data_IF_611479633227
#
_entry.id   IF_611479633227
#
_cell.length_a   1.000
_cell.length_b   1.000
_cell.length_c   1.000
_cell.angle_alpha   90.00
_cell.angle_beta   90.00
_cell.angle_gamma   90.00
#
_symmetry.space_group_name_H-M   'P 1'
#
loop_
_entity.id
_entity.type
_entity.pdbx_description
1 polymer ?
#
# COMPACT_ATOMS: atom_id res chain seq x y z
N UNK A 1 -7.08 -1.29 16.73
CA UNK A 1 -5.70 -2.35 17.12
C UNK A 1 -4.49 -0.79 16.84
N UNK A 2 -3.34 -1.28 17.48
CA UNK A 2 -2.52 -0.51 17.62
C UNK A 2 -1.19 -1.32 17.32
N UNK A 3 -0.20 -0.29 16.73
CA UNK A 3 0.92 -0.79 16.36
C UNK A 3 2.02 0.02 17.03
N UNK A 4 3.37 -1.30 17.85
CA UNK A 4 4.00 -0.55 18.97
C UNK A 4 4.95 -0.90 18.39
N UNK A 5 6.31 0.47 18.21
CA UNK A 5 7.30 0.32 17.17
C UNK A 5 8.57 0.37 18.27
N UNK A 6 8.45 1.30 19.37
CA UNK A 6 9.35 0.81 20.38
C UNK A 6 9.30 2.01 21.69
N UNK A 7 10.45 1.81 22.57
CA UNK A 7 9.90 2.63 24.17
C UNK A 7 10.89 3.23 23.84
N UNK A 8 11.38 4.93 24.39
CA UNK A 8 12.02 5.68 24.23
C UNK A 8 12.15 6.87 25.66
N UNK A 9 13.07 7.34 25.59
CA UNK A 9 12.99 8.34 26.84
C UNK A 9 11.90 9.28 27.37
N UNK A 10 10.82 9.49 26.00
CA UNK A 10 9.43 9.84 26.40
C UNK A 10 8.67 8.79 26.57
N UNK A 11 8.37 7.59 26.77
CA UNK A 11 7.95 6.75 26.37
C UNK A 11 7.44 6.03 25.26
N UNK A 12 6.37 4.76 24.76
CA UNK A 12 6.11 4.45 24.02
C UNK A 12 5.47 4.98 22.88
N UNK A 13 5.97 4.81 21.55
CA UNK A 13 5.02 5.27 20.59
C UNK A 13 4.35 4.70 19.52
N UNK A 14 2.86 4.93 19.35
CA UNK A 14 2.35 3.55 19.04
C UNK A 14 2.22 4.70 17.84
N UNK A 15 1.78 3.53 16.53
CA UNK A 15 0.78 3.73 15.73
C UNK A 15 -0.15 3.27 15.74
N UNK A 16 -1.18 4.01 14.88
CA UNK A 16 -2.57 3.72 14.89
C UNK A 16 -2.64 2.64 13.61
N UNK A 17 -3.55 1.81 13.81
CA UNK A 17 -3.69 0.36 12.14
C UNK A 17 -3.90 1.79 11.12
N UNK A 18 -5.18 2.28 11.80
CA UNK A 18 -6.24 3.50 11.02
C UNK A 18 -5.01 4.79 10.50
N UNK A 19 -4.09 4.95 10.66
CA UNK A 19 -3.24 5.73 10.45
C UNK A 19 -2.13 5.58 9.46
N UNK A 20 -1.80 3.84 9.28
CA UNK A 20 -1.37 3.21 8.21
C UNK A 20 -1.89 3.33 6.92
N UNK A 21 -3.44 2.76 7.29
CA UNK A 21 -4.05 2.43 6.42
C UNK A 21 -4.62 3.95 5.37
N UNK A 22 -5.03 4.76 6.48
CA UNK A 22 -5.15 6.52 5.93
C UNK A 22 -3.88 6.89 5.12
N UNK A 23 -2.85 6.68 5.62
CA UNK A 23 -1.64 7.56 4.79
C UNK A 23 -1.46 6.87 3.50
N UNK A 24 -1.71 5.28 3.25
CA UNK A 24 -1.83 4.39 2.23
C UNK A 24 -2.98 4.64 0.87
N UNK A 25 -4.32 4.99 1.88
CA UNK A 25 -5.09 5.22 0.74
C UNK A 25 -5.09 6.60 0.23
N UNK A 26 -4.58 7.56 1.05
CA UNK A 26 -4.28 9.06 0.36
C UNK A 26 -3.51 9.23 -0.73
N UNK A 27 -2.07 8.20 -0.29
CA UNK A 27 -1.08 7.71 -1.38
C UNK A 27 -1.88 7.07 -2.86
N UNK A 28 -2.60 6.26 -2.56
CA UNK A 28 -3.68 5.37 -3.80
C UNK A 28 -4.61 6.24 -4.29
N UNK A 29 -4.84 7.36 -3.67
CA UNK A 29 -5.98 8.19 -4.40
C UNK A 29 -5.53 9.09 -4.90
N UNK A 30 -4.34 9.96 -4.98
CA UNK A 30 -3.15 10.62 -5.66
C UNK A 30 -2.91 10.11 -6.71
N UNK A 31 -3.46 8.42 -7.64
CA UNK A 31 -2.85 8.55 -8.86
C UNK A 31 -4.27 8.35 -9.65
N UNK A 32 -5.08 9.22 -9.39
CA UNK A 32 -6.34 9.72 -10.25
C UNK A 32 -6.91 8.26 -10.85
N UNK A 33 -7.04 7.14 -9.98
CA UNK A 33 -7.68 5.75 -10.56
C UNK A 33 -6.69 4.99 -11.08
N UNK A 34 -5.47 5.12 -11.65
CA UNK A 34 -4.74 4.16 -12.23
C UNK A 34 -4.57 3.47 -11.58
N UNK A 35 -4.41 3.13 -10.00
CA UNK A 35 -4.15 2.39 -9.12
C UNK A 35 -5.53 2.30 -8.08
N UNK A 36 -5.86 1.14 -7.91
CA UNK A 36 -7.65 1.38 -6.56
C UNK A 36 -7.13 0.40 -5.36
N UNK A 37 -7.41 0.20 -4.67
CA UNK A 37 -7.55 -0.58 -3.76
C UNK A 37 -8.33 -1.66 -3.76
N UNK A 38 -7.80 -2.67 -2.86
CA UNK A 38 -8.09 -3.93 -3.75
C UNK A 38 -8.17 -4.56 -2.14
N UNK A 39 -8.90 -6.28 -1.86
CA UNK A 39 -8.19 -6.98 -1.35
C UNK A 39 -7.87 -8.15 -1.64
N UNK A 40 -6.99 -8.82 -1.23
CA UNK A 40 -6.31 -10.45 -1.56
C UNK A 40 -7.31 -10.80 -2.25
N UNK A 41 -8.53 -10.82 -2.54
CA UNK A 41 -9.28 -11.76 -3.74
C UNK A 41 -9.39 -10.86 -5.06
N UNK A 42 -8.85 -9.61 -4.81
CA UNK A 42 -9.25 -9.13 -6.11
C UNK A 42 -10.17 -8.14 -6.57
N UNK A 43 -11.31 -7.80 -5.27
CA UNK A 43 -12.20 -7.07 -4.99
C UNK A 43 -12.24 -5.71 -4.87
N UNK A 44 -12.69 -5.14 -5.62
CA UNK A 44 -12.22 -3.61 -5.75
C UNK A 44 -13.07 -3.47 -4.46
N UNK A 45 -11.81 -2.30 -3.43
CA UNK A 45 -12.48 -2.07 -2.32
C UNK A 45 -12.79 -0.33 -2.48
N UNK A 46 -14.07 -0.29 -2.36
CA UNK A 46 -14.60 1.28 -3.25
C UNK A 46 -15.37 1.66 -2.31
N UNK A 47 -15.77 2.50 -1.26
CA UNK A 47 -16.47 2.71 -0.51
C UNK A 47 -17.65 3.57 -1.40
N UNK A 48 -19.15 4.54 -0.96
CA UNK A 48 -19.73 5.43 -1.53
C UNK A 48 -19.05 6.32 -2.32
N UNK A 49 -17.96 6.62 -2.00
CA UNK A 49 -16.90 8.12 -2.25
C UNK A 49 -16.18 7.21 -3.10
N UNK A 50 -16.10 6.45 -3.39
CA UNK A 50 -14.85 5.49 -3.97
C UNK A 50 -13.61 6.14 -4.09
N UNK A 51 -13.29 6.48 -3.10
CA UNK A 51 -12.12 6.62 -2.48
C UNK A 51 -11.39 5.19 -1.68
N UNK A 52 -9.89 5.19 -1.69
CA UNK A 52 -9.32 3.73 -1.22
C UNK A 52 -9.47 4.38 0.52
N UNK A 53 -9.32 5.34 0.78
CA UNK A 53 -9.56 5.97 2.17
C UNK A 53 -10.67 5.65 2.78
N UNK A 54 -11.76 5.29 2.42
CA UNK A 54 -12.76 4.70 2.81
C UNK A 54 -12.86 3.18 2.91
N UNK A 55 -12.25 2.28 2.45
CA UNK A 55 -11.73 1.03 2.14
C UNK A 55 -10.62 0.59 3.51
N UNK A 56 -10.83 -1.08 3.59
CA UNK A 56 -10.65 -1.38 4.66
C UNK A 56 -10.41 -2.81 4.07
N UNK A 57 -8.80 -3.34 4.55
CA UNK A 57 -8.76 -4.84 4.02
C UNK A 57 -7.44 -4.73 2.93
N UNK A 58 -7.52 -3.80 2.47
CA UNK A 58 -6.65 -3.41 1.41
C UNK A 58 -4.86 -3.69 1.79
N UNK A 59 -5.05 -3.30 2.99
CA UNK A 59 -3.29 -2.76 3.34
C UNK A 59 -3.47 -3.49 4.33
N UNK A 60 -2.40 -4.13 5.07
CA UNK A 60 -1.75 -4.62 5.66
C UNK A 60 0.08 -4.04 6.31
N UNK A 61 -0.02 -4.16 7.94
CA UNK A 61 1.17 -3.46 8.17
C UNK A 61 1.99 -4.18 9.57
N UNK A 62 2.95 -3.88 9.86
CA UNK A 62 3.44 -4.11 11.10
C UNK A 62 4.76 -3.25 11.18
N UNK A 63 5.01 -3.27 12.55
CA UNK A 63 6.42 -2.72 13.04
C UNK A 63 7.37 -3.66 13.20
N UNK A 64 8.32 -3.50 12.74
CA UNK A 64 9.61 -4.22 12.67
C UNK A 64 11.42 -2.88 12.73
N UNK A 65 11.61 -3.35 13.67
CA UNK A 65 13.17 -2.44 13.57
C UNK A 65 12.97 -0.82 13.74
N UNK A 66 11.50 -0.55 14.21
CA UNK A 66 11.02 1.06 14.23
C UNK A 66 10.79 1.56 12.41
N UNK A 67 10.55 0.75 11.68
CA UNK A 67 9.94 0.56 10.40
C UNK A 67 8.87 0.38 10.49
N UNK A 68 7.98 0.78 9.16
CA UNK A 68 7.19 0.03 8.95
C UNK A 68 6.82 -0.69 7.37
N UNK A 69 6.64 -1.89 7.91
CA UNK A 69 6.70 -2.67 6.70
C UNK A 69 4.52 -3.13 6.39
N UNK A 70 4.74 -2.38 4.88
CA UNK A 70 3.49 -2.44 4.40
C UNK A 70 3.04 -3.47 3.30
N UNK A 71 2.45 -3.65 3.35
CA UNK A 71 1.65 -4.78 1.95
C UNK A 71 0.48 -4.30 1.69
N UNK A 72 0.51 -3.82 0.68
CA UNK A 72 -0.61 -3.72 -0.55
C UNK A 72 -1.36 -4.36 -1.63
N UNK A 73 -2.99 -4.52 -1.47
CA UNK A 73 -3.34 -5.38 -2.34
C UNK A 73 -4.04 -4.47 -3.50
N UNK A 74 -3.92 -4.46 -4.83
CA UNK A 74 -3.99 -3.04 -5.37
C UNK A 74 -4.68 -3.73 -7.06
N UNK A 75 -5.33 -2.84 -7.65
CA UNK A 75 -5.77 -2.96 -8.71
C UNK A 75 -5.57 -2.30 -9.90
N UNK A 76 -4.80 -2.26 -11.30
CA UNK A 76 -4.06 -1.76 -11.85
C UNK A 76 -5.00 -1.26 -12.74
N UNK A 77 -5.32 0.02 -13.47
CA UNK A 77 -5.91 0.12 -14.74
C UNK A 77 -5.44 0.11 -16.03
N UNK A 78 -5.66 -1.15 -16.96
CA UNK A 78 -5.64 -1.54 -18.14
C UNK A 78 -4.86 -0.58 -18.91
N UNK A 79 -3.49 -1.18 -19.52
CA UNK A 79 -2.97 -0.27 -20.20
C UNK A 79 -1.90 0.60 -19.18
N UNK A 80 -1.85 0.60 -17.96
CA UNK A 80 -0.76 1.38 -16.89
C UNK A 80 0.18 0.45 -16.63
N UNK A 81 1.75 1.04 -16.67
CA UNK A 81 2.71 0.28 -16.19
C UNK A 81 2.59 -0.21 -15.07
N UNK A 82 2.57 -1.31 -14.69
CA UNK A 82 2.34 -1.77 -13.24
C UNK A 82 4.47 -1.47 -12.30
N UNK A 83 5.28 -1.21 -13.02
CA UNK A 83 6.57 -1.22 -12.69
C UNK A 83 6.75 0.28 -12.35
N UNK A 84 6.22 1.24 -13.22
CA UNK A 84 6.51 2.17 -13.26
C UNK A 84 5.31 2.67 -11.83
N UNK A 85 3.81 2.54 -12.19
CA UNK A 85 3.28 2.90 -11.09
C UNK A 85 3.89 2.25 -9.68
N UNK A 86 4.40 1.04 -9.30
CA UNK A 86 4.96 0.44 -8.07
C UNK A 86 6.14 1.53 -8.00
N UNK A 87 7.14 1.88 -8.91
CA UNK A 87 7.95 2.78 -8.18
C UNK A 87 7.59 4.31 -7.63
N UNK A 88 6.35 4.40 -8.51
CA UNK A 88 5.69 5.91 -7.81
C UNK A 88 5.02 5.80 -6.76
N UNK A 89 4.35 4.85 -6.45
CA UNK A 89 3.84 4.53 -5.29
C UNK A 89 5.21 4.25 -3.72
N UNK A 90 5.69 3.31 -4.06
CA UNK A 90 6.81 3.07 -3.11
C UNK A 90 7.48 4.77 -3.26
N UNK A 91 8.23 5.48 -3.80
CA UNK A 91 8.43 6.78 -3.69
C UNK A 91 7.49 7.16 -2.78
N UNK A 92 6.03 7.46 -3.33
CA UNK A 92 5.41 8.49 -2.36
C UNK A 92 4.98 7.53 -0.58
N UNK A 93 5.18 6.56 -0.63
CA UNK A 93 4.81 6.06 0.69
C UNK A 93 6.12 6.02 1.67
N UNK A 94 7.71 6.45 0.99
CA UNK A 94 8.46 6.43 1.55
C UNK A 94 8.91 8.04 2.17
N UNK A 95 7.72 8.67 1.12
CA UNK A 95 7.63 10.30 1.56
C UNK A 95 6.54 10.30 2.54
N UNK A 96 5.14 9.51 2.48
CA UNK A 96 4.59 10.24 3.18
C UNK A 96 4.58 9.37 4.49
N UNK A 97 4.98 8.17 5.09
CA UNK A 97 5.16 7.77 6.26
C UNK A 97 5.94 8.33 6.91
N UNK A 98 7.39 8.71 7.16
CA UNK A 98 7.94 9.25 8.01
C UNK A 98 6.98 10.74 8.24
N UNK A 99 6.72 11.77 7.15
CA UNK A 99 5.66 12.74 7.47
C UNK A 99 4.56 12.48 8.59
N UNK A 100 3.94 11.35 8.20
CA UNK A 100 2.40 11.58 8.66
C UNK A 100 3.04 10.52 10.43
N UNK A 101 3.65 9.86 10.33
CA UNK A 101 3.94 8.88 11.19
C UNK A 101 5.03 9.33 12.34
N UNK A 102 5.93 9.61 11.41
CA UNK A 102 7.58 9.62 12.65
C UNK A 102 8.00 8.50 12.17
N UNK A 103 7.81 7.26 11.47
CA UNK A 103 8.43 6.44 11.49
C UNK A 103 8.71 5.81 9.58
N UNK A 104 9.73 5.97 9.02
CA UNK A 104 10.45 5.56 7.59
C UNK A 104 9.37 4.56 7.29
N UNK A 105 9.20 4.31 5.81
CA UNK A 105 8.89 2.59 5.49
C UNK A 105 10.04 1.42 5.81
N UNK A 106 9.86 0.28 5.93
CA UNK A 106 10.63 -0.32 5.62
C UNK A 106 10.45 -1.26 5.14
N UNK A 107 9.86 -2.54 4.75
CA UNK A 107 9.48 -3.18 2.99
C UNK A 107 8.15 -3.07 3.08
N UNK A 108 8.32 -2.76 1.50
CA UNK A 108 6.50 -2.52 0.93
C UNK A 108 6.57 -3.44 -0.08
N UNK A 109 5.35 -4.02 0.50
CA UNK A 109 5.05 -5.13 -0.73
C UNK A 109 3.75 -4.79 -1.43
N UNK A 110 3.32 -4.44 -2.96
CA UNK A 110 2.84 -4.09 -4.00
C UNK A 110 1.97 -5.33 -4.02
N UNK A 111 1.00 -5.90 -4.23
CA UNK A 111 0.19 -7.08 -5.00
C UNK A 111 -0.64 -6.82 -6.23
N UNK A 112 -0.61 -6.45 -7.03
CA UNK A 112 -1.42 -6.43 -8.21
C UNK A 112 -2.07 -7.37 -8.35
N UNK A 113 -3.36 -7.79 -8.15
CA UNK A 113 -4.66 -8.56 -8.07
C UNK A 113 -4.97 -8.69 -9.34
N UNK A 114 -4.86 -7.41 -9.83
CA UNK A 114 -6.20 -7.25 -10.92
C UNK A 114 -6.07 -6.09 -11.39
N UNK A 115 -6.25 -6.53 -13.19
CA UNK A 115 -6.37 -5.52 -14.28
C UNK A 115 -7.54 -4.82 -14.30
N UNK A 116 -7.85 -3.51 -14.40
CA UNK A 116 -9.24 -2.99 -14.77
C UNK A 116 -9.66 -2.50 -16.11
N UNK A 117 -10.45 -2.89 -16.79
CA UNK A 117 -10.55 -2.19 -17.92
C UNK A 117 -12.07 -2.25 -18.26
N UNK A 118 -13.00 -2.63 -19.05
CA UNK A 118 -14.23 -2.72 -18.89
C UNK A 118 -14.90 -3.73 -18.12
N UNK A 119 -13.89 -4.86 -17.72
CA UNK A 119 -14.37 -5.98 -16.35
C UNK A 119 -12.86 -5.52 -16.05
N UNK A 120 -13.00 -6.73 -14.69
CA UNK A 120 -11.80 -6.89 -13.79
C UNK A 120 -11.19 -8.25 -14.02
N UNK A 121 -9.92 -8.13 -14.69
CA UNK A 121 -8.86 -9.00 -15.02
C UNK A 121 -8.21 -9.86 -13.62
N UNK A 122 -8.17 -10.92 -13.10
CA UNK A 122 -7.29 -11.07 -12.57
C UNK A 122 -5.93 -11.31 -12.58
N UNK A 123 -5.11 -11.09 -11.97
CA UNK A 123 -3.46 -10.72 -12.02
C UNK A 123 -2.65 -11.49 -10.64
N UNK A 124 -1.85 -11.43 -10.89
CA UNK A 124 -0.81 -12.05 -9.21
C UNK A 124 0.49 -11.68 -9.40
N UNK A 125 0.87 -10.02 -9.74
CA UNK A 125 1.82 -9.70 -9.62
C UNK A 125 2.49 -8.99 -8.21
N UNK A 126 3.44 -9.45 -8.00
CA UNK A 126 4.47 -8.67 -6.63
C UNK A 126 5.22 -8.17 -6.86
N UNK A 127 5.71 -6.96 -6.27
CA UNK A 127 6.48 -6.23 -6.24
C UNK A 127 7.21 -6.05 -4.44
N UNK A 128 8.06 -6.57 -4.21
CA UNK A 128 8.59 -5.16 -3.29
C UNK A 128 9.97 -4.63 -3.34
N UNK A 129 9.89 -3.57 -2.12
CA UNK A 129 10.97 -2.47 -2.23
C UNK A 129 11.34 -2.63 -0.46
N UNK A 130 12.88 -2.94 -0.79
CA UNK A 130 13.84 -2.53 0.48
C UNK A 130 14.94 -1.61 0.92
N UNK A 131 14.01 -1.03 -0.68
CA UNK A 131 15.58 0.48 -0.79
C UNK A 131 15.68 0.21 -2.17
N UNK A 132 15.28 -1.24 -2.94
CA UNK A 132 15.45 -1.27 -4.20
C UNK A 132 14.09 -2.13 -4.79
N UNK A 133 13.58 -1.47 -5.79
CA UNK A 133 12.36 -2.38 -6.44
C UNK A 133 12.34 -3.52 -7.37
N UNK A 134 11.76 -5.21 -6.72
CA UNK A 134 12.21 -6.29 -7.59
C UNK A 134 10.72 -6.59 -7.83
N UNK A 135 10.73 -7.59 -8.92
CA UNK A 135 9.20 -8.34 -8.87
C UNK A 135 10.01 -9.43 -8.39
N UNK A 136 9.11 -10.20 -8.04
CA UNK A 136 8.79 -11.58 -7.43
C UNK A 136 8.28 -12.32 -7.70
N UNK A 137 6.92 -12.21 -7.96
CA UNK A 137 6.16 -13.05 -9.12
C UNK A 137 5.31 -12.25 -9.77
N UNK A 138 5.14 -13.20 -10.73
CA UNK A 138 4.37 -12.68 -12.12
C UNK A 138 3.33 -13.10 -12.45
N UNK A 139 2.57 -12.66 -13.12
CA UNK A 139 1.17 -13.17 -14.20
C UNK A 139 1.91 -13.76 -15.57
N UNK A 140 1.65 -15.48 -15.90
CA UNK A 140 2.34 -15.93 -17.42
C UNK A 140 1.27 -15.94 -18.18
#
# INVERSE_FOLDING_TARGET
MAYYHEVNESGRIRVGRGVVESVSARVIDGFDGRVLASDRRGRLKRGAGGRAEEEKGFARARIRGGKIDVKLFLIVQFGASMRELAKALVARLREEFPRQTGLDAGLVTLVFVGTLSEKLSKRNVVFEDDGELREISGDE
#
